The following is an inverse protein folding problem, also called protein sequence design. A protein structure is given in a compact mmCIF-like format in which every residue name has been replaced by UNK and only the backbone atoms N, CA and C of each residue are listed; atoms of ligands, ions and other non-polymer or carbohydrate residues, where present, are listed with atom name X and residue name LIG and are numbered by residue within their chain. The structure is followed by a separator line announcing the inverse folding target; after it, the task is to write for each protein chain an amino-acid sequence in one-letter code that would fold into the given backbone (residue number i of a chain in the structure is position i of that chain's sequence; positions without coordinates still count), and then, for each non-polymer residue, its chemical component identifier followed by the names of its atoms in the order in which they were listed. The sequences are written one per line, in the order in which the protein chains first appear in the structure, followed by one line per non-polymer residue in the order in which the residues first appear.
data_IF_825200360108
#
_entry.id   IF_825200360108
#
_cell.length_a   1.000
_cell.length_b   1.000
_cell.length_c   1.000
_cell.angle_alpha   90.00
_cell.angle_beta   90.00
_cell.angle_gamma   90.00
#
_symmetry.space_group_name_H-M   'P 1'
#
loop_
_entity.id
_entity.type
_entity.pdbx_description
1 polymer ?
#
# COMPACT_ATOMS: atom_id res chain seq x y z
N UNK A 1 16.90 -7.63 -13.87
CA UNK A 1 16.01 -8.28 -13.04
C UNK A 1 17.11 -8.92 -12.51
N UNK A 2 16.61 -9.52 -10.59
CA UNK A 2 17.43 -10.65 -9.81
C UNK A 2 16.78 -12.00 -10.49
N UNK A 3 18.03 -13.16 -9.97
CA UNK A 3 17.59 -14.06 -10.52
C UNK A 3 16.68 -14.97 -9.42
N UNK A 4 16.60 -14.50 -8.62
CA UNK A 4 15.23 -15.21 -7.33
C UNK A 4 14.20 -14.29 -8.09
N UNK A 5 14.22 -13.11 -7.79
CA UNK A 5 12.72 -13.05 -8.39
C UNK A 5 12.01 -13.16 -9.49
N UNK A 6 12.56 -12.95 -10.78
CA UNK A 6 12.48 -13.64 -11.90
C UNK A 6 12.18 -14.99 -12.14
N UNK A 7 12.62 -15.80 -11.55
CA UNK A 7 12.42 -17.33 -11.00
C UNK A 7 11.09 -17.75 -10.33
N UNK A 8 11.19 -16.56 -9.04
CA UNK A 8 9.80 -17.19 -8.13
C UNK A 8 8.62 -16.56 -8.97
N UNK A 9 8.26 -15.42 -10.37
CA UNK A 9 7.57 -14.53 -10.73
C UNK A 9 6.72 -15.76 -11.74
N UNK A 10 7.69 -16.93 -12.07
CA UNK A 10 7.04 -17.48 -13.06
C UNK A 10 6.26 -17.04 -14.51
N UNK A 11 5.12 -17.30 -14.37
CA UNK A 11 4.66 -16.69 -15.41
C UNK A 11 3.99 -15.17 -15.03
N UNK A 12 3.53 -14.70 -13.42
CA UNK A 12 2.83 -13.66 -13.54
C UNK A 12 3.64 -12.48 -13.25
N UNK A 13 2.74 -11.37 -13.99
CA UNK A 13 3.48 -10.26 -14.37
C UNK A 13 3.40 -9.26 -12.64
N UNK A 14 4.33 -9.04 -12.20
CA UNK A 14 4.76 -7.65 -11.44
C UNK A 14 4.56 -6.40 -11.51
N UNK A 15 3.52 -6.02 -10.80
CA UNK A 15 3.21 -4.56 -10.86
C UNK A 15 3.71 -4.25 -9.75
N UNK A 16 4.08 -2.22 -10.53
CA UNK A 16 4.83 -1.37 -9.72
C UNK A 16 4.69 -0.42 -9.63
N UNK A 17 3.58 0.49 -8.88
CA UNK A 17 3.26 2.05 -9.46
C UNK A 17 4.68 2.89 -8.83
N UNK A 18 4.22 4.35 -9.42
CA UNK A 18 4.96 5.01 -8.92
C UNK A 18 4.22 6.71 -9.52
N UNK A 19 3.81 7.24 -8.07
CA UNK A 19 3.01 8.60 -8.02
C UNK A 19 4.46 9.38 -8.57
N UNK A 20 5.56 9.24 -8.30
CA UNK A 20 6.83 10.47 -8.73
C UNK A 20 6.55 10.67 -10.73
N UNK A 21 6.93 9.04 -11.13
CA UNK A 21 6.62 8.98 -12.83
C UNK A 21 5.32 9.05 -13.25
N UNK A 22 4.16 9.15 -12.27
CA UNK A 22 3.16 8.83 -13.14
C UNK A 22 2.99 7.75 -14.36
N UNK A 23 3.60 6.67 -13.50
CA UNK A 23 2.94 5.39 -14.41
C UNK A 23 3.17 4.36 -13.04
N UNK A 24 2.37 3.36 -14.01
CA UNK A 24 2.47 1.61 -13.09
C UNK A 24 3.73 1.19 -14.59
N UNK A 25 4.54 0.36 -13.85
CA UNK A 25 5.60 -0.41 -14.39
C UNK A 25 4.96 -2.08 -14.27
N UNK A 26 4.98 -2.79 -15.62
CA UNK A 26 5.38 -4.25 -15.26
C UNK A 26 5.93 -5.10 -15.75
N UNK A 27 6.71 -5.64 -14.90
CA UNK A 27 7.77 -6.79 -15.41
C UNK A 27 6.97 -8.52 -15.31
N UNK A 28 7.57 -8.85 -16.71
CA UNK A 28 7.16 -10.43 -17.09
C UNK A 28 7.77 -10.85 -18.10
N UNK A 29 8.35 -12.20 -18.22
CA UNK A 29 9.06 -12.41 -19.30
C UNK A 29 10.23 -11.80 -19.66
N UNK A 30 11.19 -11.35 -18.77
CA UNK A 30 12.52 -10.76 -18.43
C UNK A 30 12.29 -9.40 -19.25
N UNK A 31 10.95 -8.89 -19.19
CA UNK A 31 10.52 -7.46 -19.94
C UNK A 31 9.81 -6.52 -19.10
N UNK A 32 10.31 -5.18 -18.71
CA UNK A 32 9.37 -3.87 -18.04
C UNK A 32 8.61 -3.32 -19.51
N UNK A 33 7.58 -3.18 -18.84
CA UNK A 33 7.01 -2.12 -19.91
C UNK A 33 6.29 -1.05 -18.84
N UNK A 34 5.41 -0.19 -19.30
CA UNK A 34 4.46 0.60 -18.74
C UNK A 34 3.48 1.10 -19.21
N UNK A 35 2.02 1.80 -18.27
CA UNK A 35 1.48 2.51 -18.49
C UNK A 35 1.13 3.35 -17.91
N UNK A 36 0.94 5.12 -18.79
CA UNK A 36 0.99 6.01 -17.87
C UNK A 36 -0.64 6.72 -17.32
N UNK A 37 -0.42 6.87 -15.38
CA UNK A 37 -1.35 7.23 -15.12
C UNK A 37 -0.94 8.21 -14.19
N UNK A 38 -1.74 9.29 -14.42
CA UNK A 38 -1.47 10.29 -13.41
C UNK A 38 -1.56 9.92 -12.44
N UNK A 39 -0.66 10.54 -11.37
CA UNK A 39 -0.55 9.84 -9.85
C UNK A 39 -0.47 8.90 -9.47
N UNK A 40 -0.04 7.78 -9.89
CA UNK A 40 -0.63 6.52 -9.76
C UNK A 40 0.19 6.25 -8.48
N UNK A 41 -1.08 5.33 -7.62
CA UNK A 41 -0.80 5.09 -5.95
C UNK A 41 -1.20 3.11 -6.00
N UNK A 42 -1.93 3.17 -5.33
CA UNK A 42 -2.56 1.46 -4.55
C UNK A 42 -2.94 1.30 -6.26
N UNK A 43 -2.93 -0.61 -5.60
CA UNK A 43 -2.25 -1.28 -6.66
C UNK A 43 -3.48 -2.58 -6.19
N UNK A 44 -4.62 -2.90 -6.80
CA UNK A 44 -5.51 -4.24 -6.42
C UNK A 44 -5.85 -5.23 -7.18
N UNK A 45 -5.54 -6.38 -7.13
CA UNK A 45 -5.74 -7.60 -8.16
C UNK A 45 -6.92 -8.36 -7.37
N UNK A 46 -8.00 -8.10 -8.34
CA UNK A 46 -9.42 -8.87 -8.13
C UNK A 46 -9.77 -10.04 -8.85
N UNK A 47 -10.65 -10.61 -9.24
CA UNK A 47 -11.04 -11.60 -9.65
C UNK A 47 -11.10 -11.37 -11.27
N UNK A 48 -11.40 -10.03 -11.62
CA UNK A 48 -11.84 -9.80 -12.91
C UNK A 48 -10.71 -8.93 -13.52
N UNK A 49 -10.38 -7.80 -12.68
CA UNK A 49 -10.09 -6.86 -12.63
C UNK A 49 -8.28 -5.83 -12.03
N UNK A 50 -7.61 -5.78 -12.46
CA UNK A 50 -6.88 -4.99 -11.38
C UNK A 50 -7.14 -3.77 -11.83
N UNK A 51 -7.16 -3.20 -10.55
CA UNK A 51 -7.15 -1.43 -10.09
C UNK A 51 -6.03 -0.83 -9.71
N UNK A 52 -6.09 0.29 -10.51
CA UNK A 52 -5.11 1.50 -10.14
C UNK A 52 -5.54 2.72 -9.45
N UNK A 53 -5.47 2.83 -8.15
CA UNK A 53 -5.40 4.20 -7.84
C UNK A 53 -5.06 5.21 -8.44
N UNK A 54 -5.50 6.46 -8.61
CA UNK A 54 -5.12 8.05 -8.64
C UNK A 54 -5.21 8.57 -7.47
N UNK A 55 -4.99 10.08 -7.45
CA UNK A 55 -5.29 11.03 -7.06
C UNK A 55 -6.95 11.22 -6.52
N UNK A 56 -7.60 11.19 -7.66
CA UNK A 56 -9.09 11.18 -8.16
C UNK A 56 -9.75 10.47 -9.11
N UNK A 57 -8.96 9.02 -9.50
CA UNK A 57 -10.04 8.44 -10.25
C UNK A 57 -9.10 6.93 -10.09
N UNK A 58 -10.14 5.80 -10.18
CA UNK A 58 -9.90 4.49 -10.76
C UNK A 58 -9.79 4.18 -11.71
N UNK A 59 -8.74 3.15 -12.04
CA UNK A 59 -8.27 2.79 -13.50
C UNK A 59 -8.69 1.15 -13.33
N UNK A 60 -9.71 0.84 -14.43
CA UNK A 60 -9.60 -0.53 -13.83
C UNK A 60 -9.10 -1.48 -15.47
N UNK A 61 -8.41 -2.02 -15.20
CA UNK A 61 -8.09 -3.10 -16.10
C UNK A 61 -8.53 -4.52 -16.22
N UNK A 62 -9.17 -5.21 -17.57
CA UNK A 62 -9.32 -6.79 -17.28
C UNK A 62 -8.10 -7.65 -17.00
N UNK A 63 -8.31 -8.40 -16.12
CA UNK A 63 -7.35 -9.15 -15.34
C UNK A 63 -6.90 -10.25 -16.69
N UNK A 64 -7.24 -10.90 -17.61
CA UNK A 64 -6.66 -11.73 -18.44
C UNK A 64 -6.13 -10.80 -19.58
N UNK A 65 -6.26 -9.90 -19.88
CA UNK A 65 -5.96 -9.07 -21.11
C UNK A 65 -4.76 -8.10 -21.06
N UNK A 66 -4.87 -7.65 -19.36
CA UNK A 66 -3.95 -6.56 -19.07
C UNK A 66 -4.71 -5.14 -20.01
N UNK A 67 -5.49 -5.21 -20.51
CA UNK A 67 -6.23 -3.95 -21.39
C UNK A 67 -7.40 -2.97 -20.45
N UNK A 68 -6.75 -1.83 -20.56
CA UNK A 68 -7.76 -0.85 -19.62
C UNK A 68 -9.58 -0.73 -20.16
N UNK A 69 -10.48 -1.46 -19.42
CA UNK A 69 -11.80 -1.32 -19.62
C UNK A 69 -12.59 0.10 -18.86
N UNK A 70 -12.09 0.59 -17.97
CA UNK A 70 -13.06 2.03 -17.21
C UNK A 70 -12.07 2.35 -16.39
N UNK A 71 -12.14 4.25 -16.45
CA UNK A 71 -11.49 4.84 -15.41
C UNK A 71 -13.18 5.22 -14.66
N UNK A 72 -12.97 5.31 -13.43
CA UNK A 72 -14.23 6.07 -12.66
C UNK A 72 -13.44 7.39 -11.62
N UNK A 73 -14.00 8.26 -11.53
CA UNK A 73 -13.96 9.49 -11.29
C UNK A 73 -14.31 9.12 -9.55
N UNK A 74 -13.14 9.48 -8.39
CA UNK A 74 -13.06 9.29 -7.55
C UNK A 74 -13.01 10.81 -6.44
N UNK A 75 -13.40 11.70 -6.48
CA UNK A 75 -13.26 13.00 -6.11
C UNK A 75 -12.96 13.33 -4.49
N UNK A 76 -12.36 13.79 -3.76
CA UNK A 76 -12.08 14.49 -3.01
C UNK A 76 -11.74 13.06 -1.93
N UNK A 77 -11.18 12.21 -2.29
CA UNK A 77 -10.32 11.15 -1.72
C UNK A 77 -9.20 11.17 -1.36
N UNK A 78 -8.20 11.79 -1.94
CA UNK A 78 -7.03 11.21 -1.96
C UNK A 78 -6.52 9.76 -2.04
N UNK A 79 -7.18 8.98 -2.99
CA UNK A 79 -6.92 7.68 -2.89
C UNK A 79 -5.51 7.16 -2.55
N UNK A 80 -5.06 6.38 -1.53
CA UNK A 80 -3.78 5.60 -1.26
C UNK A 80 -3.72 4.57 -1.54
N UNK A 81 -4.11 3.38 -0.92
CA UNK A 81 -4.07 1.81 -1.07
C UNK A 81 -5.47 1.43 -1.13
N UNK A 82 -5.35 0.51 -1.89
CA UNK A 82 -6.95 0.00 -2.39
C UNK A 82 -6.86 -1.52 -2.06
N UNK A 83 -8.11 -1.62 -1.78
CA UNK A 83 -8.63 -3.35 -1.77
C UNK A 83 -9.85 -3.48 -2.98
N UNK A 84 -9.78 -4.90 -3.52
CA UNK A 84 -11.09 -5.64 -3.78
C UNK A 84 -12.21 -6.08 -2.74
N UNK A 85 -13.28 -5.80 -2.81
CA UNK A 85 -14.76 -6.25 -2.57
C UNK A 85 -15.05 -7.83 -3.19
N UNK A 86 -15.84 -7.99 -2.73
CA UNK A 86 -15.97 -9.56 -3.65
C UNK A 86 -17.04 -9.42 -5.01
N UNK A 87 -17.48 -8.13 -4.76
CA UNK A 87 -18.15 -7.54 -5.97
C UNK A 87 -17.55 -7.16 -7.39
N UNK A 88 -16.50 -7.29 -7.07
CA UNK A 88 -14.82 -6.29 -7.71
C UNK A 88 -15.43 -5.01 -7.62
N UNK A 89 -16.46 -4.42 -6.71
CA UNK A 89 -16.14 -2.78 -6.29
C UNK A 89 -14.58 -2.76 -5.70
N UNK A 90 -13.98 -1.57 -5.89
CA UNK A 90 -12.96 -1.33 -4.94
C UNK A 90 -13.54 -0.46 -3.38
N UNK A 91 -12.31 -0.82 -2.82
CA UNK A 91 -12.15 -0.33 -1.54
C UNK A 91 -11.16 0.15 -1.44
N UNK A 92 -10.98 1.67 -0.93
CA UNK A 92 -10.01 2.77 -0.98
C UNK A 92 -9.66 3.43 -0.05
N UNK A 93 -8.16 3.58 0.54
CA UNK A 93 -8.33 4.33 1.70
C UNK A 93 -8.43 5.79 1.33
N UNK A 94 -9.38 6.83 1.69
CA UNK A 94 -10.07 8.08 1.56
C UNK A 94 -9.06 8.68 2.39
N UNK A 95 -7.72 9.05 2.37
CA UNK A 95 -6.70 10.19 3.38
C UNK A 95 -7.82 11.32 3.63
N UNK A 96 -8.09 12.37 2.71
CA UNK A 96 -9.08 13.95 2.96
C UNK A 96 -10.00 13.29 4.07
N UNK A 97 -11.03 12.26 3.91
CA UNK A 97 -12.06 11.77 4.30
C UNK A 97 -12.02 11.16 5.68
N UNK A 98 -10.03 10.62 5.94
CA UNK A 98 -9.61 9.69 6.81
C UNK A 98 -11.03 8.61 7.42
N UNK A 99 -11.25 7.68 6.19
CA UNK A 99 -12.26 6.52 5.81
C UNK A 99 -11.55 5.57 5.14
N UNK A 100 -12.93 5.00 5.01
CA UNK A 100 -11.76 3.68 4.08
C UNK A 100 -14.00 4.08 3.27
N UNK A 101 -13.46 3.92 1.51
CA UNK A 101 -14.55 4.16 0.47
C UNK A 101 -15.04 3.33 -0.23
N UNK A 102 -16.16 2.96 -0.37
CA UNK A 102 -16.43 1.99 -1.61
C UNK A 102 -16.65 2.52 -2.94
N UNK A 103 -15.85 1.96 -4.05
CA UNK A 103 -16.49 2.71 -5.45
C UNK A 103 -17.07 1.36 -6.50
N UNK A 104 -18.05 1.82 -6.97
CA UNK A 104 -18.48 0.68 -7.87
C UNK A 104 -19.08 1.73 -9.02
N UNK A 105 -19.52 1.05 -10.42
CA UNK A 105 -19.76 1.73 -11.25
C UNK A 105 -21.44 2.57 -11.12
N UNK A 106 -21.40 3.44 -10.24
CA UNK A 106 -22.60 4.44 -10.41
C UNK A 106 -22.96 4.50 -8.37
N UNK A 107 -21.59 3.66 -7.49
CA UNK A 107 -22.13 3.77 -6.29
C UNK A 107 -20.62 4.22 -5.44
N UNK A 108 -21.42 4.99 -4.84
CA UNK A 108 -19.84 5.80 -4.15
C UNK A 108 -20.10 6.10 -2.32
N UNK A 109 -19.26 5.24 -1.62
CA UNK A 109 -19.85 5.38 -0.25
C UNK A 109 -18.94 5.19 0.82
N UNK A 110 -18.95 5.66 1.92
CA UNK A 110 -18.02 5.45 2.83
C UNK A 110 -18.68 4.07 3.87
N UNK A 111 -17.79 3.09 3.89
CA UNK A 111 -17.75 2.16 4.47
C UNK A 111 -17.54 1.39 5.72
N UNK A 112 -15.82 2.49 6.26
CA UNK A 112 -15.53 2.55 7.25
C UNK A 112 -14.91 3.98 7.99
N UNK A 113 -15.10 4.37 8.83
CA UNK A 113 -14.36 5.53 9.70
C UNK A 113 -13.44 5.54 10.44
N UNK A 114 -12.52 6.05 10.61
CA UNK A 114 -11.16 5.53 12.23
C UNK A 114 -12.00 6.06 13.59
N UNK A 115 -11.77 4.58 13.79
CA UNK A 115 -12.55 4.92 15.61
C UNK A 115 -12.28 6.71 16.04
N UNK A 116 -13.32 7.35 16.81
CA UNK A 116 -13.25 8.35 17.74
C UNK A 116 -12.88 9.46 16.29
N UNK A 117 -13.12 9.21 15.44
CA UNK A 117 -12.82 10.61 14.48
C UNK A 117 -14.60 10.77 13.88
N UNK A 118 -14.38 11.97 13.79
CA UNK A 118 -16.00 13.02 12.85
C UNK A 118 -16.19 12.28 11.41
N UNK A 119 -17.22 11.26 11.34
CA UNK A 119 -17.15 11.16 10.12
C UNK A 119 -18.26 12.26 8.83
N UNK A 120 -17.55 12.04 8.16
CA UNK A 120 -17.74 13.20 6.70
C UNK A 120 -17.25 14.69 6.55
N UNK A 121 -15.87 14.53 7.30
CA UNK A 121 -15.47 15.58 6.66
C UNK A 121 -14.29 15.50 5.79
N UNK A 122 -13.96 16.32 5.14
CA UNK A 122 -12.72 16.10 4.26
C UNK A 122 -11.69 17.47 4.36
N UNK A 123 -11.11 17.25 5.47
CA UNK A 123 -10.20 18.24 6.43
C UNK A 123 -8.82 16.50 6.69
N UNK A 124 -8.89 16.01 6.42
CA UNK A 124 -8.01 15.21 6.61
C UNK A 124 -7.39 14.92 8.24
N UNK A 125 -8.06 14.60 8.54
CA UNK A 125 -8.16 14.71 10.27
C UNK A 125 -7.10 13.75 11.08
N UNK A 126 -6.97 11.86 10.70
CA UNK A 126 -6.38 10.94 10.22
C UNK A 126 -6.04 10.51 9.13
N UNK A 127 -4.77 10.53 8.97
CA UNK A 127 -4.58 9.76 7.43
C UNK A 127 -4.49 8.21 7.45
N UNK A 128 -5.22 8.05 6.89
CA UNK A 128 -5.95 6.70 6.21
C UNK A 128 -4.61 6.07 4.66
N UNK A 129 -4.13 5.15 4.93
CA UNK A 129 -3.41 4.84 3.84
C UNK A 129 -2.98 3.55 3.64
N UNK A 130 -3.85 2.54 4.41
CA UNK A 130 -3.29 1.44 3.79
C UNK A 130 -3.98 0.52 4.20
N UNK A 131 -4.79 -0.39 3.51
CA UNK A 131 -6.01 -1.42 3.69
C UNK A 131 -6.13 -2.91 3.10
N UNK A 132 -6.00 -3.72 4.12
CA UNK A 132 -5.84 -4.76 4.07
C UNK A 132 -7.03 -5.47 4.44
N UNK A 133 -7.73 -6.59 3.19
CA UNK A 133 -9.34 -7.07 2.92
C UNK A 133 -9.05 -8.74 2.94
N UNK A 134 -9.94 -9.06 3.53
CA UNK A 134 -10.30 -10.75 3.92
C UNK A 134 -11.62 -11.17 3.32
N UNK A 135 -11.90 -11.86 2.48
CA UNK A 135 -13.45 -12.04 1.63
C UNK A 135 -13.77 -10.99 1.34
N UNK A 136 -13.06 -9.79 0.96
CA UNK A 136 -13.56 -8.54 0.29
C UNK A 136 -14.12 -7.62 1.31
N UNK A 137 -14.01 -8.00 2.60
CA UNK A 137 -14.03 -6.89 3.79
C UNK A 137 -13.08 -6.28 4.32
N UNK A 138 -12.73 -4.39 4.61
CA UNK A 138 -11.87 -4.59 4.95
C UNK A 138 -11.45 -5.35 6.57
N UNK A 139 -10.29 -5.34 6.90
CA UNK A 139 -9.32 -6.19 7.73
C UNK A 139 -8.59 -5.31 8.76
N UNK A 140 -7.55 -4.91 8.46
CA UNK A 140 -6.62 -4.01 8.60
C UNK A 140 -6.24 -2.70 7.90
N UNK A 141 -6.07 -2.09 8.96
CA UNK A 141 -6.11 -0.58 8.16
C UNK A 141 -4.48 -0.04 8.81
N UNK A 142 -3.92 1.10 8.14
CA UNK A 142 -3.03 1.51 8.62
C UNK A 142 -3.12 3.15 8.33
N UNK A 143 -3.37 4.32 9.79
CA UNK A 143 -3.50 5.54 9.82
C UNK A 143 -1.97 6.31 10.20
N UNK A 144 -1.73 6.99 9.56
CA UNK A 144 -0.51 7.90 10.12
C UNK A 144 -0.52 8.80 11.53
N UNK A 145 -1.53 8.84 11.75
CA UNK A 145 -1.74 9.22 13.39
C UNK A 145 -3.29 9.43 13.03
N UNK A 146 -3.84 8.97 14.54
CA UNK A 146 -5.69 9.18 14.93
C UNK A 146 -5.73 10.39 15.94
N UNK A 147 -6.81 11.30 14.84
CA UNK A 147 -6.90 12.88 15.30
C UNK A 147 -8.20 13.04 14.65
N UNK A 148 -9.07 13.94 15.69
CA UNK A 148 -10.11 14.47 15.04
C UNK A 148 -9.79 15.82 14.91
N UNK A 149 -8.79 16.43 15.12
CA UNK A 149 -8.63 17.80 14.71
C UNK A 149 -8.11 18.00 13.02
N UNK A 150 -8.69 18.73 12.41
CA UNK A 150 -8.15 19.30 11.16
C UNK A 150 -6.73 19.34 10.63
N UNK A 151 -6.23 18.51 10.11
CA UNK A 151 -4.68 18.34 9.56
C UNK A 151 -3.80 17.30 10.61
N UNK A 152 -4.68 17.14 11.97
CA UNK A 152 -3.73 16.87 13.06
C UNK A 152 -3.22 15.34 13.06
N UNK A 153 -3.48 14.71 11.89
CA UNK A 153 -2.61 13.57 11.44
C UNK A 153 -1.19 13.72 11.62
N UNK A 154 -0.96 15.28 11.32
CA UNK A 154 0.90 15.49 11.06
C UNK A 154 1.56 15.71 12.26
N UNK A 155 0.84 16.15 13.23
CA UNK A 155 1.66 16.00 14.48
C UNK A 155 1.57 14.90 15.22
N UNK A 156 0.41 13.63 15.21
CA UNK A 156 0.86 12.73 15.74
C UNK A 156 1.10 11.96 14.57
N UNK A 157 1.81 11.86 13.49
CA UNK A 157 2.93 11.16 12.94
C UNK A 157 3.94 11.03 12.90
N UNK A 158 4.63 13.33 13.32
CA UNK A 158 5.69 13.41 13.95
C UNK A 158 5.92 13.17 15.58
N UNK A 159 4.98 12.62 16.47
CA UNK A 159 5.35 12.02 17.26
C UNK A 159 5.09 10.33 17.65
N UNK A 160 5.14 9.86 16.21
CA UNK A 160 5.18 8.63 16.03
C UNK A 160 4.14 8.13 16.50
N UNK A 161 2.87 8.58 16.19
CA UNK A 161 1.53 7.68 17.33
C UNK A 161 0.62 7.07 15.57
N UNK A 162 1.45 6.70 14.67
CA UNK A 162 0.71 6.28 13.82
C UNK A 162 0.09 4.54 14.30
N UNK A 163 -0.75 4.34 13.98
CA UNK A 163 -1.61 2.83 14.04
C UNK A 163 -1.74 1.83 12.99
N UNK A 164 -2.49 0.55 13.46
CA UNK A 164 -2.69 -0.45 12.83
C UNK A 164 -3.62 -0.64 13.87
N UNK A 165 -4.90 -0.82 12.76
CA UNK A 165 -6.57 -0.95 13.13
C UNK A 165 -6.92 -2.31 12.89
N UNK A 166 -7.47 -2.96 13.33
CA UNK A 166 -9.00 -4.00 13.24
C UNK A 166 -9.88 -3.35 12.82
N UNK A 167 -10.05 -2.82 11.24
CA UNK A 167 -11.52 -2.76 11.14
C UNK A 167 -12.91 -3.15 11.26
N UNK A 168 -12.80 -4.60 11.17
CA UNK A 168 -13.93 -5.35 11.85
C UNK A 168 -14.44 -4.94 13.59
N UNK A 169 -13.52 -4.99 14.32
CA UNK A 169 -13.75 -4.89 15.86
C UNK A 169 -13.46 -3.36 15.66
N UNK A 170 -13.07 -2.37 15.03
CA UNK A 170 -12.45 -0.64 15.58
C UNK A 170 -11.72 -0.92 16.86
N UNK A 171 -10.78 -1.52 16.84
CA UNK A 171 -10.31 -1.62 17.75
C UNK A 171 -8.91 -1.58 17.12
N UNK A 172 -7.97 -0.59 17.42
CA UNK A 172 -6.14 -0.34 17.40
C UNK A 172 -5.20 -1.21 18.00
N UNK A 173 -5.00 -2.20 17.48
CA UNK A 173 -4.52 -2.87 18.03
C UNK A 173 -2.48 -3.00 17.80
N UNK A 174 -2.05 -1.78 17.36
CA UNK A 174 -0.26 -1.46 17.33
C UNK A 174 -0.36 -0.17 17.52
N UNK A 175 -0.03 0.71 18.52
CA UNK A 175 0.33 2.19 18.71
C UNK A 175 1.89 1.93 18.43
N UNK A 176 1.85 3.80 18.16
CA UNK A 176 3.35 4.02 18.37
C UNK A 176 4.41 3.70 16.86
N UNK A 177 3.83 4.01 15.84
CA UNK A 177 4.09 3.54 14.80
C UNK A 177 4.69 4.50 14.18
N UNK A 178 5.85 4.91 13.00
CA UNK A 178 5.97 5.68 12.76
C UNK A 178 5.76 5.65 10.95
N UNK A 179 5.10 6.49 9.99
CA UNK A 179 4.51 6.14 8.79
C UNK A 179 4.16 4.82 8.42
N UNK A 180 3.28 4.10 9.43
CA UNK A 180 2.92 2.34 8.83
C UNK A 180 2.16 2.81 7.63
N UNK A 181 2.69 1.75 6.31
CA UNK A 181 1.85 1.47 5.11
C UNK A 181 1.67 0.07 5.12
N UNK A 182 0.76 -0.54 4.00
CA UNK A 182 0.94 -1.73 3.49
C UNK A 182 0.46 -2.91 4.01
N UNK A 183 -0.24 -3.00 5.17
CA UNK A 183 -0.64 -4.54 5.51
C UNK A 183 -1.19 -5.28 4.55
N UNK A 184 -0.50 -6.33 4.85
CA UNK A 184 -0.17 -7.25 3.95
C UNK A 184 -0.35 -8.58 5.36
N UNK A 185 -1.67 -9.43 4.84
CA UNK A 185 -1.98 -11.06 5.57
C UNK A 185 -1.35 -11.70 5.10
N UNK A 186 -0.40 -12.51 5.47
CA UNK A 186 0.24 -13.85 5.31
C UNK A 186 -0.16 -15.03 6.75
N UNK A 187 -1.02 -15.54 6.20
CA UNK A 187 -0.87 -16.64 6.80
C UNK A 187 -1.83 -16.29 7.87
N UNK A 188 -1.68 -16.38 9.07
CA UNK A 188 -1.96 -16.10 11.02
C UNK A 188 -2.06 -14.52 10.92
N UNK A 189 -0.42 -14.06 10.33
CA UNK A 189 -0.15 -12.66 10.65
C UNK A 189 -0.17 -12.16 9.64
N UNK A 190 -0.32 -10.53 10.12
CA UNK A 190 -0.04 -9.12 9.30
C UNK A 190 1.28 -8.74 9.41
N UNK A 191 1.55 -8.46 8.02
CA UNK A 191 2.89 -7.73 7.99
C UNK A 191 2.55 -6.10 7.24
N UNK A 192 3.24 -4.86 7.67
CA UNK A 192 2.98 -3.91 7.45
C UNK A 192 4.47 -3.19 7.70
N UNK A 193 4.73 -1.87 6.57
CA UNK A 193 5.66 -0.90 6.61
C UNK A 193 5.59 -0.36 8.10
N UNK A 194 6.89 -0.21 8.69
CA UNK A 194 7.08 1.15 9.79
C UNK A 194 7.93 2.04 8.68
N UNK A 195 7.40 2.89 8.07
CA UNK A 195 7.99 2.88 6.78
C UNK A 195 9.04 4.36 7.31
N UNK A 196 8.78 5.35 7.77
CA UNK A 196 9.83 6.37 8.91
C UNK A 196 10.99 5.74 9.81
N UNK A 197 11.09 4.49 9.92
CA UNK A 197 11.96 3.49 10.52
C UNK A 197 12.69 2.72 9.27
N UNK A 198 12.23 2.81 7.71
CA UNK A 198 12.02 2.00 6.65
C UNK A 198 12.44 0.17 7.34
N UNK A 199 11.29 0.05 8.35
CA UNK A 199 11.43 -1.48 8.40
C UNK A 199 9.92 -1.99 7.54
N UNK A 200 10.78 -3.35 7.59
CA UNK A 200 9.10 -4.21 7.30
C UNK A 200 9.07 -4.69 9.02
N UNK A 201 7.77 -4.85 9.43
CA UNK A 201 7.14 -5.17 10.50
C UNK A 201 6.39 -6.62 10.25
N UNK A 202 6.27 -7.09 11.54
CA UNK A 202 4.74 -8.37 11.56
C UNK A 202 4.57 -8.70 12.81
N UNK A 203 3.58 -8.26 12.70
CA UNK A 203 2.02 -8.49 14.18
C UNK A 203 1.12 -9.82 14.01
N UNK A 204 0.91 -10.97 14.64
CA UNK A 204 -0.02 -11.87 15.31
C UNK A 204 -0.78 -11.52 16.11
N UNK A 205 -2.39 -11.59 15.36
CA UNK A 205 -3.48 -11.40 16.72
C UNK A 205 -2.65 -11.96 17.97
N UNK A 206 -3.13 -11.19 18.92
CA UNK A 206 -2.82 -11.73 20.15
C UNK A 206 -1.66 -11.27 20.73
N UNK A 207 -0.53 -10.45 19.82
CA UNK A 207 0.77 -10.14 20.05
C UNK A 207 0.12 -8.83 21.16
N UNK A 208 1.53 -8.22 21.48
CA UNK A 208 1.48 -7.24 22.38
C UNK A 208 1.91 -5.76 21.75
N UNK A 209 2.89 -6.30 21.15
CA UNK A 209 3.65 -5.58 20.02
C UNK A 209 3.96 -6.39 18.36
N UNK A 210 4.55 -5.68 17.57
CA UNK A 210 5.10 -6.10 16.35
C UNK A 210 6.47 -6.59 16.82
N UNK A 211 7.35 -7.31 15.51
CA UNK A 211 8.04 -7.79 15.47
C UNK A 211 9.00 -7.36 14.12
N UNK A 212 10.23 -6.30 14.58
CA UNK A 212 10.81 -6.31 13.15
C UNK A 212 11.55 -7.24 12.64
N UNK A 213 10.86 -7.85 11.10
CA UNK A 213 11.47 -9.20 10.45
C UNK A 213 13.00 -7.83 9.83
N UNK A 214 13.20 -7.53 8.93
CA UNK A 214 14.12 -6.29 8.40
C UNK A 214 13.91 -5.01 8.40
N UNK A 215 14.97 -4.35 8.74
CA UNK A 215 15.20 -2.81 8.14
C UNK A 215 16.19 -2.97 6.97
N UNK A 216 15.72 -1.59 6.07
CA UNK A 216 15.65 -1.84 4.84
C UNK A 216 16.48 -0.03 4.61
N UNK A 217 17.42 0.09 3.93
CA UNK A 217 17.70 1.59 3.89
C UNK A 217 16.58 2.65 3.18
N UNK A 218 15.43 2.35 2.33
CA UNK A 218 14.61 3.80 2.15
C UNK A 218 13.45 3.77 2.96
N UNK A 219 12.49 4.46 2.07
CA UNK A 219 11.93 4.44 2.53
C UNK A 219 10.44 3.50 2.09
N UNK A 220 9.59 2.21 3.30
CA UNK A 220 9.81 1.01 2.93
C UNK A 220 7.89 1.19 2.56
N UNK A 221 6.97 0.84 1.30
CA UNK A 221 6.06 0.49 0.98
C UNK A 221 5.72 0.05 0.30
N UNK A 222 4.56 -0.63 -0.15
CA UNK A 222 3.97 -1.66 -0.99
C UNK A 222 4.65 -2.81 -0.64
N UNK A 223 3.62 -3.97 -0.61
CA UNK A 223 4.12 -5.54 0.26
C UNK A 223 3.38 -6.54 -0.27
N UNK A 224 4.13 -7.13 -1.19
CA UNK A 224 3.11 -8.46 -1.35
C UNK A 224 3.98 -9.80 -1.25
N UNK A 225 3.25 -10.53 -1.34
CA UNK A 225 4.09 -12.37 -0.44
C UNK A 225 4.00 -12.90 -2.03
N UNK A 226 4.77 -13.31 -2.38
CA UNK A 226 5.29 -14.10 -3.47
C UNK A 226 6.13 -15.78 -2.95
N UNK A 227 5.26 -16.91 -3.09
CA UNK A 227 5.82 -18.09 -2.70
C UNK A 227 6.30 -17.78 -1.32
N UNK A 228 7.51 -17.88 -1.18
CA UNK A 228 8.03 -18.21 0.08
C UNK A 228 8.70 -16.62 0.17
N UNK A 229 8.79 -15.85 -0.08
CA UNK A 229 9.45 -14.28 -0.42
C UNK A 229 8.24 -12.85 0.50
N UNK A 230 8.67 -12.24 0.47
CA UNK A 230 8.32 -10.83 0.09
C UNK A 230 8.84 -9.91 -0.31
N UNK A 231 7.69 -8.98 -1.29
CA UNK A 231 8.64 -8.25 -1.80
C UNK A 231 8.08 -6.63 -1.64
N UNK A 232 9.18 -5.75 -0.97
CA UNK A 232 8.69 -5.01 -0.14
C UNK A 232 9.60 -3.51 -1.48
N UNK A 233 8.60 -2.84 -1.64
CA UNK A 233 9.29 -1.38 -1.94
C UNK A 233 10.26 -0.90 -1.53
N UNK A 234 10.79 0.31 -1.76
CA UNK A 234 11.79 1.08 -1.64
C UNK A 234 11.91 1.90 -1.80
N UNK A 235 11.80 3.43 -1.73
CA UNK A 235 11.62 4.70 -1.94
C UNK A 235 13.05 5.72 -1.57
N UNK A 236 13.29 6.56 -2.17
CA UNK A 236 14.29 7.62 -1.34
C UNK A 236 13.13 7.97 -0.23
N UNK A 237 14.37 8.46 0.90
CA UNK A 237 13.45 9.44 2.14
C UNK A 237 12.95 10.68 1.73
N UNK A 238 11.68 11.06 2.60
CA UNK A 238 11.48 12.10 2.51
C UNK A 238 11.80 13.46 3.41
N UNK A 239 13.17 13.54 3.37
CA UNK A 239 13.20 14.48 4.61
C UNK A 239 12.82 15.50 4.60
N UNK A 240 12.54 15.92 3.33
CA UNK A 240 11.91 17.49 2.88
C UNK A 240 10.90 17.86 3.69
N UNK A 241 9.83 17.36 4.08
CA UNK A 241 8.64 16.99 4.13
C UNK A 241 8.33 16.78 5.59
N UNK A 242 9.36 15.70 6.39
CA UNK A 242 9.00 15.70 8.09
C UNK A 242 10.74 14.77 8.03
N UNK A 243 11.66 15.91 8.64
CA UNK A 243 12.95 15.52 9.12
C UNK A 243 12.81 15.05 10.27
N UNK A 244 11.94 14.31 10.67
CA UNK A 244 12.00 13.11 11.74
C UNK A 244 12.30 12.20 11.44
N UNK A 245 12.27 11.95 9.96
CA UNK A 245 12.40 10.44 9.12
C UNK A 245 13.58 10.12 9.15
N UNK A 246 14.20 8.93 9.38
CA UNK A 246 15.74 8.49 9.80
C UNK A 246 15.62 7.23 8.43
N UNK A 247 15.54 7.01 7.70
CA UNK A 247 15.76 6.55 6.31
C UNK A 247 16.34 7.51 5.54
N UNK A 248 17.63 6.57 4.89
CA UNK A 248 18.51 7.42 4.14
C UNK A 248 18.06 8.09 2.88
N UNK A 249 18.09 9.19 2.75
CA UNK A 249 17.39 9.86 1.49
C UNK A 249 17.88 10.15 0.05
N UNK A 250 18.89 9.68 0.17
CA UNK A 250 19.66 8.55 -0.98
C UNK A 250 19.49 7.15 -1.36
N UNK A 251 18.89 6.70 -0.40
CA UNK A 251 18.84 5.21 -1.19
C UNK A 251 17.95 4.83 -2.23
N UNK A 252 18.74 3.71 -2.81
CA UNK A 252 18.63 3.76 -4.31
C UNK A 252 17.00 2.71 -3.85
N UNK A 253 15.61 3.55 -4.83
CA UNK A 253 14.94 2.46 -4.98
C UNK A 253 14.84 1.55 -6.20
N UNK A 254 13.77 0.41 -5.25
CA UNK A 254 13.89 -0.78 -5.60
C UNK A 254 13.18 -1.77 -4.79
N UNK A 255 12.68 -2.98 -5.53
CA UNK A 255 12.24 -3.86 -4.48
C UNK A 255 13.36 -4.84 -3.84
N UNK A 256 13.20 -4.61 -2.47
CA UNK A 256 13.67 -5.60 -1.70
C UNK A 256 13.01 -7.16 -1.73
N UNK A 257 13.24 -8.14 -1.93
CA UNK A 257 13.40 -9.71 -1.89
C UNK A 257 13.57 -10.24 -0.41
N UNK A 258 12.43 -10.25 0.67
CA UNK A 258 12.80 -10.79 1.86
C UNK A 258 12.43 -12.55 2.21
N UNK A 259 13.07 -13.36 2.38
CA UNK A 259 12.54 -14.56 2.72
C UNK A 259 11.80 -14.28 3.97
N UNK A 260 10.61 -15.21 3.92
CA UNK A 260 9.39 -14.92 4.63
C UNK A 260 10.27 -15.70 6.45
N UNK A 261 11.03 -16.90 6.19
CA UNK A 261 11.55 -18.22 7.15
C UNK A 261 12.60 -16.98 8.06
N UNK A 262 13.35 -16.24 7.17
CA UNK A 262 14.61 -16.07 8.03
C UNK A 262 14.90 -14.47 8.17
N UNK A 263 13.52 -13.91 7.66
CA UNK A 263 13.46 -12.07 7.20
C UNK A 263 14.69 -11.88 6.73
N UNK A 264 15.50 -12.08 5.95
CA UNK A 264 16.96 -12.10 5.27
C UNK A 264 16.25 -11.43 3.94
N UNK A 265 17.22 -10.37 3.60
CA UNK A 265 16.71 -10.09 2.10
C UNK A 265 18.28 -10.47 1.47
N UNK A 266 17.25 -11.59 0.21
CA UNK A 266 18.25 -12.21 -0.52
C UNK A 266 18.65 -11.93 -1.93
N UNK A 267 17.64 -10.65 -2.23
CA UNK A 267 17.80 -10.06 -3.18
C UNK A 267 17.17 -8.59 -3.60
N UNK A 268 18.56 -7.81 -4.07
CA UNK A 268 17.91 -6.09 -4.31
C UNK A 268 17.57 -5.70 -5.92
N UNK A 269 16.53 -5.39 -6.61
CA UNK A 269 15.79 -5.03 -7.68
C UNK A 269 16.14 -3.68 -7.74
N UNK A 270 16.73 -2.87 -8.11
CA UNK A 270 16.90 -1.15 -8.06
C UNK A 270 16.17 -0.83 -8.94
N UNK A 271 15.35 0.19 -9.27
CA UNK A 271 14.73 0.76 -10.26
C UNK A 271 15.28 2.23 -10.51
N UNK A 272 14.97 2.34 -10.93
CA UNK A 272 14.93 4.05 -11.85
C UNK A 272 14.02 4.80 -11.76
N UNK A 273 13.43 5.38 -10.15
CA UNK A 273 12.28 5.49 -10.32
C UNK A 273 12.76 6.71 -9.02
N UNK A 274 12.11 7.53 -8.11
CA UNK A 274 12.30 8.16 -6.75
C UNK A 274 11.39 7.63 -5.84
N UNK A 275 10.36 7.08 -6.08
CA UNK A 275 9.26 6.63 -5.31
C UNK A 275 8.46 5.23 -5.85
N UNK A 276 8.41 4.03 -4.92
CA UNK A 276 7.97 3.27 -5.27
C UNK A 276 6.67 3.24 -4.29
N UNK A 277 5.24 3.63 -4.81
CA UNK A 277 3.91 3.75 -4.25
C UNK A 277 3.42 2.27 -3.47
N UNK A 278 3.11 1.28 -4.22
CA UNK A 278 2.43 0.04 -4.31
C UNK A 278 3.30 -0.85 -5.63
N UNK A 279 3.14 -2.08 -5.17
CA UNK A 279 3.92 -3.40 -5.65
C UNK A 279 2.72 -4.33 -5.35
N UNK A 280 1.90 -5.30 -6.67
CA UNK A 280 1.31 -6.17 -7.03
C UNK A 280 1.60 -7.17 -7.93
N UNK A 281 0.82 -8.38 -7.65
CA UNK A 281 1.18 -9.69 -8.29
C UNK A 281 -0.17 -9.56 -9.38
N UNK A 282 0.16 -10.00 -10.92
CA UNK A 282 -1.09 -10.00 -11.49
C UNK A 282 -1.02 -10.96 -12.58
N UNK A 283 -2.25 -11.82 -13.24
CA UNK A 283 -1.39 -12.87 -14.04
C UNK A 283 -1.10 -11.89 -15.88
N UNK A 284 -1.26 -10.86 -16.20
CA UNK A 284 -1.35 -9.99 -17.22
C UNK A 284 -0.04 -8.95 -16.98
N UNK A 285 0.69 -8.21 -17.54
CA UNK A 285 1.09 -6.82 -17.73
C UNK A 285 -0.24 -6.00 -18.42
N UNK A 286 -0.11 -4.89 -17.58
CA UNK A 286 -0.93 -3.75 -18.16
C UNK A 286 -0.81 -3.25 -19.33
N UNK A 287 -1.84 -2.64 -20.31
CA UNK A 287 -1.66 -2.42 -21.90
C UNK A 287 -2.20 -1.39 -21.69
#
# INVERSE_FOLDING_TARGET
MGAILSQALGSNALLVSSHSENKVFSYQADTWSSVDIDNARGLAVGRQYVAVASHTSLYYYDKATGNRVAVLDVPNTDSHEIGFAVDDSVIACASYQSALTRHAFGVNEVVWTVPGVTAGTSDARSWVNGVATVNGLPKYVTALGISDVSQGWRDEAKAERGALIDAQTNQVVLHNLFFPHSPTIVGDSVYFANSGHGQLCKWTPGDTAATVVATLSGWTRGIVQLGQYLLVGISQGRLTAFPEITTDPLAQPGIAVIELTTGTQVEFVPMDVREIFDINLAAERLN
#
